data_IF_077495375169
#
_entry.id   IF_077495375169
#
_cell.length_a   1.000
_cell.length_b   1.000
_cell.length_c   1.000
_cell.angle_alpha   90.00
_cell.angle_beta   90.00
_cell.angle_gamma   90.00
#
_symmetry.space_group_name_H-M   'P 1'
#
loop_
_entity.id
_entity.type
_entity.pdbx_description
1 polymer ?
#
# COMPACT_ATOMS: atom_id res chain seq x y z
N UNK A 1 36.28 -19.98 40.86
CA UNK A 1 35.36 -18.44 40.08
C UNK A 1 35.09 -19.10 39.25
N UNK A 2 34.53 -19.23 38.80
CA UNK A 2 33.58 -19.09 37.64
C UNK A 2 33.08 -18.30 36.77
N UNK A 3 33.62 -18.17 35.43
CA UNK A 3 33.29 -17.04 34.94
C UNK A 3 32.49 -17.68 33.13
N UNK A 4 31.21 -17.76 33.10
CA UNK A 4 30.47 -18.39 32.39
C UNK A 4 31.00 -17.91 30.69
N UNK A 5 31.96 -18.91 30.06
CA UNK A 5 32.67 -19.29 28.75
C UNK A 5 31.01 -19.83 27.95
N UNK A 6 29.72 -19.93 28.17
CA UNK A 6 29.19 -20.56 27.32
C UNK A 6 28.18 -20.07 25.79
N UNK A 7 28.50 -19.04 25.41
CA UNK A 7 27.84 -18.36 24.28
C UNK A 7 28.53 -18.04 23.12
N UNK A 8 29.88 -17.97 22.97
CA UNK A 8 30.60 -17.59 21.99
C UNK A 8 31.28 -18.92 20.97
N UNK A 9 30.69 -19.93 21.51
CA UNK A 9 31.31 -21.37 20.88
C UNK A 9 30.55 -21.69 19.56
N UNK A 10 29.41 -21.19 18.97
CA UNK A 10 28.27 -21.73 18.30
C UNK A 10 28.90 -21.68 16.61
N UNK A 11 29.03 -19.92 16.43
CA UNK A 11 29.58 -19.44 15.20
C UNK A 11 30.74 -19.55 14.99
N UNK A 12 31.91 -19.87 15.87
CA UNK A 12 33.39 -20.68 15.62
C UNK A 12 33.01 -22.10 15.39
N UNK A 13 32.14 -22.94 16.22
CA UNK A 13 31.88 -24.12 15.36
C UNK A 13 31.62 -24.39 14.29
N UNK A 14 30.37 -23.55 13.46
CA UNK A 14 29.96 -23.68 12.50
C UNK A 14 30.63 -23.51 11.14
N UNK A 15 31.21 -21.94 11.21
CA UNK A 15 32.30 -21.64 10.57
C UNK A 15 33.55 -22.48 10.45
N UNK A 16 33.72 -22.97 11.56
CA UNK A 16 35.49 -23.61 11.72
C UNK A 16 35.14 -25.24 11.25
N UNK A 17 33.55 -25.58 11.33
CA UNK A 17 32.94 -26.99 10.81
C UNK A 17 33.27 -26.77 9.40
N UNK A 18 32.03 -25.68 8.49
CA UNK A 18 32.46 -25.87 7.33
C UNK A 18 33.79 -25.21 6.35
N UNK A 19 34.45 -23.92 7.39
CA UNK A 19 35.64 -24.42 7.01
C UNK A 19 36.47 -25.31 6.88
N UNK A 20 36.25 -25.94 7.99
CA UNK A 20 36.91 -27.58 8.09
C UNK A 20 36.74 -28.71 7.00
N UNK A 21 35.57 -29.01 7.06
CA UNK A 21 34.96 -29.97 5.93
C UNK A 21 34.86 -29.69 4.46
N UNK A 22 34.50 -28.38 4.28
CA UNK A 22 34.49 -27.54 3.04
C UNK A 22 35.51 -27.02 2.20
N UNK A 23 36.57 -26.16 2.66
CA UNK A 23 37.60 -25.67 2.49
C UNK A 23 38.72 -26.32 2.89
N UNK A 24 39.20 -26.92 3.61
CA UNK A 24 40.49 -27.28 4.71
C UNK A 24 40.62 -28.24 3.61
N UNK A 25 39.45 -29.60 3.86
CA UNK A 25 39.21 -30.82 2.88
C UNK A 25 39.34 -30.78 1.46
N UNK A 26 39.25 -29.91 0.81
CA UNK A 26 39.40 -29.47 -0.44
C UNK A 26 40.09 -28.78 -0.70
N UNK A 27 41.03 -27.74 -0.33
CA UNK A 27 41.97 -26.85 -0.53
C UNK A 27 43.39 -27.25 -0.28
N UNK A 28 43.15 -27.92 1.26
CA UNK A 28 44.60 -28.33 1.80
C UNK A 28 45.50 -27.15 2.43
N UNK A 29 44.95 -26.32 2.09
CA UNK A 29 45.77 -24.60 2.93
C UNK A 29 44.66 -23.91 4.14
N UNK A 30 45.42 -23.85 5.15
CA UNK A 30 45.00 -23.55 6.21
C UNK A 30 44.87 -22.08 5.75
N UNK A 31 43.71 -21.48 5.48
CA UNK A 31 43.25 -20.24 5.31
C UNK A 31 42.42 -19.13 6.17
N UNK A 32 43.25 -19.17 7.69
CA UNK A 32 42.08 -19.17 8.55
C UNK A 32 41.64 -17.41 8.87
N UNK A 33 42.42 -16.22 7.73
CA UNK A 33 41.23 -15.05 7.48
C UNK A 33 40.52 -15.58 6.26
N UNK A 34 40.47 -16.48 5.94
CA UNK A 34 39.14 -16.88 5.11
C UNK A 34 38.04 -16.98 6.21
N UNK A 35 38.51 -17.81 7.33
CA UNK A 35 37.22 -18.52 8.57
C UNK A 35 37.22 -17.34 9.06
N UNK A 36 38.06 -15.96 9.39
CA UNK A 36 37.91 -14.83 10.02
C UNK A 36 37.09 -13.38 9.48
N UNK A 37 37.44 -13.97 8.08
CA UNK A 37 36.73 -12.66 7.55
C UNK A 37 34.81 -13.44 7.17
N UNK A 38 34.69 -14.89 7.60
CA UNK A 38 33.27 -15.12 7.53
C UNK A 38 32.81 -15.23 9.01
N UNK A 39 33.46 -15.49 9.53
CA UNK A 39 33.43 -15.44 11.01
C UNK A 39 33.03 -13.60 11.28
N UNK A 40 33.95 -12.96 10.49
CA UNK A 40 33.57 -11.09 10.57
C UNK A 40 32.51 -10.94 9.70
N UNK A 41 32.00 -11.63 8.85
CA UNK A 41 30.73 -11.36 8.29
C UNK A 41 29.14 -11.48 9.03
N UNK A 42 29.56 -12.84 10.18
CA UNK A 42 28.75 -13.05 10.72
C UNK A 42 28.46 -12.48 11.69
N UNK A 43 29.41 -12.17 12.38
CA UNK A 43 30.06 -11.70 13.92
C UNK A 43 29.84 -10.12 13.72
N UNK A 44 28.69 -9.32 13.73
CA UNK A 44 28.58 -8.22 13.62
C UNK A 44 27.40 -8.16 14.76
N UNK A 45 27.85 -7.86 15.97
CA UNK A 45 26.81 -8.05 17.31
C UNK A 45 25.98 -6.46 16.81
N UNK A 46 26.72 -5.77 16.18
CA UNK A 46 25.80 -4.50 15.69
C UNK A 46 24.57 -4.20 14.66
N UNK A 47 24.32 -5.83 14.07
CA UNK A 47 23.58 -5.91 12.81
C UNK A 47 22.65 -5.90 12.76
N UNK A 48 21.41 -5.46 12.31
CA UNK A 48 19.69 -5.71 12.32
C UNK A 48 19.52 -6.96 11.54
N UNK A 49 18.51 -7.16 12.09
CA UNK A 49 18.23 -8.73 10.83
C UNK A 49 17.85 -7.81 9.47
N UNK A 50 17.16 -6.97 9.20
CA UNK A 50 17.39 -6.33 8.28
C UNK A 50 18.40 -6.18 7.04
N UNK A 51 19.87 -5.56 8.07
CA UNK A 51 20.75 -5.85 7.17
C UNK A 51 21.15 -6.56 7.20
N UNK A 52 21.48 -8.16 7.86
CA UNK A 52 21.91 -9.02 7.64
C UNK A 52 21.02 -10.22 6.64
N UNK A 53 19.72 -9.74 6.29
CA UNK A 53 18.96 -10.14 5.54
C UNK A 53 18.97 -9.55 4.08
N UNK A 54 19.26 -8.15 4.36
CA UNK A 54 20.03 -7.29 2.75
C UNK A 54 21.10 -8.04 1.94
N UNK A 55 22.14 -8.55 3.06
CA UNK A 55 23.33 -9.14 2.29
C UNK A 55 23.29 -11.07 2.18
N UNK A 56 22.81 -11.18 2.61
CA UNK A 56 22.30 -12.80 2.72
C UNK A 56 21.29 -13.52 2.14
N UNK A 57 19.93 -12.85 2.08
CA UNK A 57 18.67 -12.95 1.98
C UNK A 57 18.43 -14.56 2.20
N UNK A 58 19.11 -14.83 3.46
CA UNK A 58 19.19 -16.08 4.33
C UNK A 58 17.97 -16.05 5.52
N UNK A 59 16.96 -16.73 5.60
CA UNK A 59 16.02 -17.21 6.89
C UNK A 59 16.72 -17.77 7.95
N UNK A 60 18.13 -18.85 7.76
CA UNK A 60 18.74 -19.26 8.44
C UNK A 60 19.67 -17.91 9.69
N UNK A 61 20.09 -17.09 8.68
CA UNK A 61 21.09 -16.24 9.60
C UNK A 61 20.21 -15.63 10.13
N UNK A 62 18.98 -15.05 10.08
CA UNK A 62 17.87 -13.94 10.44
C UNK A 62 17.79 -14.83 11.63
N UNK A 63 17.33 -16.01 11.35
CA UNK A 63 17.04 -17.01 12.64
C UNK A 63 18.20 -17.00 13.67
N UNK A 64 19.49 -17.15 13.46
CA UNK A 64 20.88 -16.98 14.35
C UNK A 64 20.71 -15.87 14.57
N UNK A 65 20.42 -14.99 14.21
CA UNK A 65 21.08 -13.17 14.87
C UNK A 65 19.68 -12.72 15.60
N UNK A 66 18.44 -13.28 15.64
CA UNK A 66 17.14 -13.55 16.58
C UNK A 66 17.69 -13.84 17.97
N UNK A 67 18.00 -15.21 17.48
CA UNK A 67 18.16 -15.84 18.67
C UNK A 67 19.14 -15.64 19.76
N UNK A 68 20.40 -14.64 19.05
CA UNK A 68 21.33 -14.24 19.76
C UNK A 68 21.37 -12.94 20.24
N UNK A 69 20.01 -12.03 20.08
CA UNK A 69 20.30 -10.87 20.91
C UNK A 69 19.15 -10.80 21.74
N UNK A 70 19.89 -9.39 22.58
CA UNK A 70 19.03 -9.17 23.73
C UNK A 70 18.17 -8.51 23.19
N UNK A 71 16.64 -8.98 24.18
CA UNK A 71 15.18 -8.26 23.72
C UNK A 71 15.38 -6.90 23.35
N UNK A 72 15.35 -6.11 22.09
CA UNK A 72 15.73 -5.04 21.98
C UNK A 72 14.52 -4.43 22.22
N UNK A 73 14.46 -2.79 22.26
CA UNK A 73 13.58 -1.88 22.46
C UNK A 73 12.12 -2.13 22.17
N UNK A 74 10.92 -2.27 22.78
CA UNK A 74 9.70 -2.26 21.74
C UNK A 74 9.42 -1.68 20.35
N UNK A 75 10.79 -0.19 20.43
CA UNK A 75 10.07 0.81 19.00
C UNK A 75 10.65 0.25 18.30
N UNK A 76 11.84 -0.14 18.77
CA UNK A 76 13.27 -0.53 17.63
C UNK A 76 12.91 -1.76 16.66
N UNK A 77 12.03 -2.87 17.66
CA UNK A 77 11.90 -4.79 16.85
C UNK A 77 10.78 -3.74 16.17
N UNK A 78 9.97 -3.15 16.24
CA UNK A 78 8.90 -3.23 15.21
C UNK A 78 9.66 -1.83 13.59
N UNK A 79 10.34 -1.18 13.49
CA UNK A 79 10.78 -0.42 12.67
C UNK A 79 11.93 -1.41 11.72
N UNK A 80 13.13 -2.40 12.79
CA UNK A 80 13.48 -2.96 12.18
C UNK A 80 13.15 -4.28 11.32
N UNK A 81 11.71 -4.89 12.30
CA UNK A 81 10.96 -6.56 11.55
C UNK A 81 10.36 -5.30 10.12
N UNK A 82 9.56 -4.15 10.12
CA UNK A 82 8.84 -3.31 8.52
C UNK A 82 10.08 -3.54 7.95
N UNK A 83 11.34 -3.39 7.98
CA UNK A 83 12.23 -3.64 7.06
C UNK A 83 12.87 -4.67 6.72
N UNK A 84 12.82 -5.69 7.09
CA UNK A 84 12.87 -6.58 7.03
C UNK A 84 11.71 -7.72 6.31
N UNK A 85 10.64 -7.31 6.52
CA UNK A 85 9.37 -7.84 6.27
C UNK A 85 9.43 -7.32 4.90
N UNK A 86 9.84 -5.99 4.70
CA UNK A 86 9.41 -5.95 3.21
C UNK A 86 10.73 -5.84 2.28
N UNK A 87 12.15 -6.27 3.13
CA UNK A 87 12.91 -7.17 1.93
C UNK A 87 12.50 -8.39 1.67
N UNK A 88 12.05 -8.79 2.36
CA UNK A 88 11.51 -10.46 1.97
C UNK A 88 10.33 -10.61 1.46
N UNK A 89 9.55 -9.60 1.53
CA UNK A 89 8.15 -9.17 0.56
C UNK A 89 8.88 -9.28 -1.02
N UNK A 90 9.83 -8.01 -1.04
CA UNK A 90 10.14 -7.49 -2.48
C UNK A 90 11.03 -8.32 -3.24
N UNK A 91 11.33 -9.93 -2.57
CA UNK A 91 12.02 -10.98 -3.25
C UNK A 91 10.74 -11.92 -3.25
N UNK A 92 10.28 -12.27 -2.65
CA UNK A 92 8.89 -13.54 -2.80
C UNK A 92 9.58 -14.39 -1.79
N UNK A 93 10.05 -13.84 -0.79
CA UNK A 93 10.79 -15.27 0.31
C UNK A 93 9.46 -15.72 1.35
N UNK A 94 8.67 -16.08 0.76
CA UNK A 94 7.07 -16.41 1.47
C UNK A 94 8.30 -17.36 2.67
N UNK A 95 9.16 -18.06 2.66
CA UNK A 95 9.56 -19.10 3.69
C UNK A 95 10.00 -17.95 5.28
N UNK A 96 10.94 -16.70 4.45
CA UNK A 96 11.25 -15.35 5.87
C UNK A 96 10.20 -14.82 6.25
N UNK A 97 8.87 -14.47 5.17
CA UNK A 97 7.88 -13.96 5.80
C UNK A 97 6.75 -14.43 7.03
N UNK A 98 7.01 -15.74 6.52
CA UNK A 98 6.45 -16.56 7.86
C UNK A 98 7.05 -16.50 8.92
N UNK A 99 8.25 -16.92 8.97
CA UNK A 99 9.08 -16.95 10.05
C UNK A 99 9.07 -15.47 11.09
N UNK A 100 9.13 -15.11 10.10
CA UNK A 100 9.21 -13.35 10.49
C UNK A 100 7.77 -12.74 11.09
N UNK A 101 6.55 -13.17 10.47
CA UNK A 101 5.35 -13.15 11.03
C UNK A 101 4.56 -14.11 11.84
N UNK A 102 5.03 -14.87 12.16
CA UNK A 102 4.28 -16.23 12.60
C UNK A 102 5.45 -16.43 14.33
N UNK A 103 6.92 -15.91 13.66
CA UNK A 103 7.62 -16.38 15.36
C UNK A 103 8.09 -15.50 15.62
N UNK A 104 8.83 -14.42 15.20
CA UNK A 104 9.42 -13.28 15.16
C UNK A 104 8.77 -12.36 16.28
N UNK A 105 7.69 -11.57 15.43
CA UNK A 105 6.74 -10.68 16.05
C UNK A 105 5.07 -10.80 15.20
N UNK A 106 4.53 -11.43 16.15
CA UNK A 106 3.11 -12.12 15.30
C UNK A 106 2.32 -11.19 15.74
N UNK A 107 1.84 -9.98 16.12
CA UNK A 107 1.31 -8.76 16.26
C UNK A 107 2.09 -7.52 15.48
N UNK A 108 3.07 -7.54 14.78
CA UNK A 108 3.48 -6.77 13.83
C UNK A 108 2.90 -6.17 12.60
N UNK A 109 2.45 -5.03 12.42
CA UNK A 109 1.78 -4.78 11.28
C UNK A 109 2.49 -5.37 9.78
N UNK A 110 1.78 -5.77 9.05
CA UNK A 110 2.56 -6.10 7.57
C UNK A 110 2.50 -5.31 6.51
N UNK A 111 1.54 -4.12 6.30
CA UNK A 111 1.85 -3.25 5.71
C UNK A 111 3.03 -2.76 4.94
N UNK A 112 3.80 -2.80 5.22
CA UNK A 112 5.26 -2.66 4.50
C UNK A 112 5.49 -3.56 3.68
N UNK A 113 4.82 -5.14 4.18
CA UNK A 113 5.46 -6.37 3.34
C UNK A 113 4.51 -6.25 2.10
N UNK A 114 2.96 -6.20 2.35
CA UNK A 114 2.06 -5.60 1.36
C UNK A 114 2.50 -4.67 -0.01
N UNK A 115 2.79 -3.48 0.70
CA UNK A 115 3.61 -2.27 -0.59
C UNK A 115 4.53 -2.93 -1.22
N UNK A 116 5.56 -4.03 -0.56
CA UNK A 116 6.82 -4.22 -1.40
C UNK A 116 6.67 -5.31 -2.36
N UNK A 117 5.66 -6.24 -1.70
CA UNK A 117 5.23 -7.48 -2.83
C UNK A 117 4.61 -6.74 -3.81
N UNK A 118 3.68 -5.88 -3.54
CA UNK A 118 2.70 -5.24 -4.79
C UNK A 118 3.42 -4.48 -5.60
N UNK A 119 4.36 -3.37 -5.01
CA UNK A 119 5.30 -3.00 -5.56
C UNK A 119 6.62 -4.24 -6.91
N UNK A 120 6.63 -5.18 -6.42
CA UNK A 120 7.22 -5.94 -7.01
C UNK A 120 6.93 -7.03 -8.08
N UNK A 121 5.57 -7.34 -7.88
CA UNK A 121 4.65 -7.85 -8.81
C UNK A 121 4.41 -9.36 -7.77
N UNK A 122 4.95 -9.53 -6.54
CA UNK A 122 5.00 -10.81 -5.76
C UNK A 122 3.72 -11.08 -5.09
N UNK A 123 2.41 -11.66 -6.03
CA UNK A 123 1.35 -11.99 -5.68
C UNK A 123 0.98 -13.03 -4.71
N UNK A 124 2.00 -14.32 -4.91
CA UNK A 124 1.73 -15.16 -3.79
C UNK A 124 2.43 -14.86 -2.44
N UNK A 125 2.83 -13.34 -2.12
CA UNK A 125 2.84 -13.03 -0.87
C UNK A 125 1.61 -12.01 -0.50
N UNK A 126 1.47 -11.38 -1.38
CA UNK A 126 -0.54 -11.01 -1.29
C UNK A 126 -1.55 -11.92 -0.78
N UNK A 127 -1.39 -12.51 -1.69
CA UNK A 127 -2.50 -14.21 -1.65
C UNK A 127 -2.35 -14.49 0.28
N UNK A 128 -0.91 -14.43 0.18
CA UNK A 128 -0.45 -15.60 1.88
C UNK A 128 -1.38 -14.25 2.79
N UNK A 129 -0.64 -13.35 2.64
CA UNK A 129 -1.30 -12.08 3.53
C UNK A 129 -2.56 -11.75 3.55
N UNK A 130 -3.41 -11.81 2.69
CA UNK A 130 -5.24 -11.57 2.71
C UNK A 130 -6.25 -12.84 3.00
N UNK A 131 -5.15 -14.02 2.89
CA UNK A 131 -5.86 -15.23 2.99
C UNK A 131 -5.93 -15.39 5.02
N UNK A 132 -3.86 -15.22 5.18
CA UNK A 132 -3.97 -15.45 6.60
C UNK A 132 -3.47 -14.28 7.68
N UNK A 133 -3.18 -13.58 7.00
CA UNK A 133 -2.87 -11.97 8.01
C UNK A 133 -3.39 -10.61 7.61
N UNK A 134 -4.99 -10.75 7.34
CA UNK A 134 -5.64 -9.95 6.65
C UNK A 134 -6.14 -8.63 7.68
N UNK A 135 -5.47 -8.78 8.93
CA UNK A 135 -6.08 -8.14 9.74
C UNK A 135 -4.69 -6.97 10.37
N UNK A 136 -3.94 -7.89 9.59
CA UNK A 136 -2.19 -6.76 10.28
C UNK A 136 -2.21 -5.82 8.69
N UNK A 137 -2.22 -5.98 7.69
CA UNK A 137 -2.11 -5.11 6.71
C UNK A 137 -3.38 -4.18 6.53
N UNK A 138 -3.27 -2.46 6.41
CA UNK A 138 -4.06 -2.04 6.26
C UNK A 138 -4.07 -1.65 4.37
N UNK A 139 -5.35 -2.48 3.99
CA UNK A 139 -5.52 -2.63 2.67
C UNK A 139 -5.95 -1.02 2.25
N UNK A 140 -6.19 -1.43 0.84
CA UNK A 140 -6.87 -0.20 0.11
C UNK A 140 -5.92 1.14 -0.19
N UNK A 141 -4.21 1.05 -0.06
CA UNK A 141 -3.70 2.35 0.27
C UNK A 141 -2.31 1.98 0.06
N UNK A 142 -1.29 1.52 0.60
CA UNK A 142 0.45 1.51 -0.34
C UNK A 142 0.59 0.45 -0.94
N UNK A 143 0.02 -0.60 -0.89
CA UNK A 143 0.10 -1.57 -2.05
C UNK A 143 -0.44 -1.12 -3.39
N UNK A 144 -1.45 -0.65 -3.17
CA UNK A 144 -2.46 -0.06 -4.43
C UNK A 144 -1.34 0.68 -5.26
N UNK A 145 -0.39 1.52 -4.47
CA UNK A 145 0.07 2.38 -5.03
C UNK A 145 1.63 2.30 -5.43
N UNK A 146 2.05 1.28 -4.51
CA UNK A 146 3.16 0.25 -4.81
C UNK A 146 2.83 -0.44 -6.32
N UNK A 147 1.72 -1.52 -6.72
CA UNK A 147 1.50 -2.12 -7.72
C UNK A 147 1.16 -1.27 -9.05
N UNK A 148 0.78 -0.29 -8.77
CA UNK A 148 0.54 0.50 -9.93
C UNK A 148 2.02 1.89 -10.42
N UNK A 149 3.06 2.40 -9.44
CA UNK A 149 3.94 3.13 -10.19
C UNK A 149 4.93 2.08 -10.35
N UNK A 150 4.83 0.86 -9.93
CA UNK A 150 5.43 -0.37 -11.03
C UNK A 150 5.02 -0.67 -11.96
N UNK A 151 4.00 -0.49 -12.37
CA UNK A 151 3.46 -1.20 -13.82
C UNK A 151 3.02 -2.55 -13.49
N UNK A 152 2.66 -3.25 -12.15
CA UNK A 152 2.41 -4.34 -12.05
C UNK A 152 0.77 -5.08 -12.00
N UNK A 153 0.78 -4.99 -13.47
CA UNK A 153 -1.06 -5.12 -14.07
C UNK A 153 -2.00 -6.45 -13.01
N UNK A 154 -1.33 -7.59 -12.75
CA UNK A 154 -1.83 -8.80 -12.46
C UNK A 154 -2.05 -8.63 -10.69
N UNK A 155 -1.45 -7.98 -10.45
CA UNK A 155 -1.57 -7.34 -8.97
C UNK A 155 -2.72 -6.47 -8.83
N UNK A 156 -2.41 -5.49 -9.79
CA UNK A 156 -3.70 -4.65 -10.07
C UNK A 156 -5.12 -4.95 -10.00
N UNK A 157 -5.38 -6.07 -10.86
CA UNK A 157 -6.16 -6.84 -11.28
C UNK A 157 -6.71 -7.71 -9.93
N UNK A 158 -5.89 -8.21 -9.05
CA UNK A 158 -5.76 -9.23 -7.91
C UNK A 158 -6.57 -8.05 -7.18
N UNK A 159 -5.82 -6.97 -7.06
CA UNK A 159 -6.43 -5.97 -6.07
C UNK A 159 -8.23 -5.32 -6.23
N UNK A 160 -7.97 -5.32 -7.15
CA UNK A 160 -9.60 -4.86 -7.78
C UNK A 160 -10.73 -5.92 -7.24
N UNK A 161 -10.32 -7.34 -7.25
CA UNK A 161 -11.09 -8.44 -6.53
C UNK A 161 -11.33 -8.91 -5.47
N UNK A 162 -10.50 -8.00 -4.73
CA UNK A 162 -9.43 -8.05 -3.08
C UNK A 162 -9.47 -7.43 -2.42
N UNK A 163 -10.05 -6.07 -2.49
CA UNK A 163 -9.65 -4.92 -1.58
C UNK A 163 -9.87 -3.54 -2.58
N UNK A 164 -11.19 -3.19 -2.22
CA UNK A 164 -11.69 -1.89 -2.25
C UNK A 164 -10.41 -0.64 -1.96
N UNK A 165 -10.03 0.50 -3.05
CA UNK A 165 -9.02 0.99 -2.34
C UNK A 165 -9.52 2.35 -1.52
N UNK A 166 -9.11 2.66 -0.32
CA UNK A 166 -9.76 3.26 0.68
C UNK A 166 -9.64 4.63 0.29
N UNK A 167 -10.70 5.44 0.71
CA UNK A 167 -11.18 6.67 0.31
C UNK A 167 -10.31 7.61 0.35
N UNK A 168 -9.10 7.45 1.90
CA UNK A 168 -8.86 8.48 2.47
C UNK A 168 -7.14 8.56 1.34
N UNK A 169 -7.16 7.41 0.72
CA UNK A 169 -5.62 7.20 -0.48
C UNK A 169 -6.11 7.03 -2.07
N UNK A 170 -7.28 7.66 -2.01
CA UNK A 170 -7.81 7.58 -3.63
C UNK A 170 -7.29 8.76 -3.84
N UNK A 171 -7.02 9.50 -3.16
CA UNK A 171 -6.32 10.89 -3.97
C UNK A 171 -5.13 10.17 -4.57
N UNK A 172 -3.79 9.99 -3.80
CA UNK A 172 -2.86 9.60 -3.94
C UNK A 172 -2.79 8.17 -4.77
N UNK A 173 -3.91 7.47 -5.05
CA UNK A 173 -3.82 6.48 -6.03
C UNK A 173 -4.42 6.92 -7.13
N UNK A 174 -5.27 8.27 -7.15
CA UNK A 174 -5.30 9.21 -8.70
C UNK A 174 -3.69 9.42 -8.81
N UNK A 175 -3.37 10.58 -8.53
CA UNK A 175 -1.56 10.66 -8.81
C UNK A 175 -1.15 9.54 -9.64
N UNK A 176 -0.71 8.61 -8.76
CA UNK A 176 0.07 7.42 -9.24
C UNK A 176 -0.38 6.89 -10.41
N UNK A 177 -1.59 6.48 -10.76
CA UNK A 177 -2.69 5.83 -11.51
C UNK A 177 -2.39 6.66 -13.13
N UNK A 178 -2.35 8.06 -12.66
CA UNK A 178 -1.81 8.65 -13.82
C UNK A 178 -0.71 8.81 -14.41
N UNK A 179 0.31 9.39 -13.20
CA UNK A 179 1.74 9.27 -13.70
C UNK A 179 2.18 7.94 -14.40
N UNK A 180 1.46 6.85 -14.18
CA UNK A 180 1.94 5.48 -14.78
C UNK A 180 0.57 4.93 -16.37
N UNK A 181 -0.34 6.32 -16.50
CA UNK A 181 -1.28 5.81 -17.94
C UNK A 181 -2.26 5.22 -17.61
N UNK A 182 -2.81 4.53 -16.16
CA UNK A 182 -4.12 3.86 -16.03
C UNK A 182 -5.46 4.46 -16.11
N UNK A 183 -5.89 4.61 -17.41
CA UNK A 183 -6.99 5.66 -17.90
C UNK A 183 -7.78 4.82 -16.97
N UNK A 184 -8.39 3.32 -16.99
CA UNK A 184 -9.25 3.20 -16.47
C UNK A 184 -9.25 2.87 -14.52
N UNK A 185 -8.21 3.43 -14.23
CA UNK A 185 -7.92 3.44 -12.48
C UNK A 185 -8.23 4.96 -12.16
N UNK A 186 -7.66 6.01 -13.73
CA UNK A 186 -8.01 7.56 -13.45
C UNK A 186 -9.49 7.81 -13.79
N UNK A 187 -10.03 7.17 -14.20
CA UNK A 187 -11.57 7.42 -14.39
C UNK A 187 -11.99 7.13 -13.01
N UNK A 188 -11.93 5.54 -12.80
CA UNK A 188 -12.50 5.34 -10.83
C UNK A 188 -12.18 6.02 -10.36
N UNK A 189 -11.09 7.05 -10.04
CA UNK A 189 -10.21 7.55 -8.99
C UNK A 189 -11.15 9.30 -9.35
N UNK A 190 -11.36 9.50 -10.97
CA UNK A 190 -12.66 10.67 -10.89
C UNK A 190 -14.08 10.28 -10.12
N UNK A 191 -14.44 9.10 -10.54
CA UNK A 191 -15.90 9.06 -10.00
C UNK A 191 -16.10 8.75 -8.51
N UNK A 192 -14.68 8.19 -8.16
CA UNK A 192 -14.49 7.99 -6.70
C UNK A 192 -14.55 9.81 -5.29
N UNK A 193 -13.59 10.31 -6.79
CA UNK A 193 -13.75 12.51 -5.91
C UNK A 193 -14.52 12.95 -5.77
N UNK A 194 -15.48 12.61 -7.03
CA UNK A 194 -16.54 13.05 -6.97
C UNK A 194 -18.07 12.95 -6.34
N UNK A 195 -17.90 11.08 -6.11
CA UNK A 195 -19.10 10.55 -4.94
C UNK A 195 -18.39 11.24 -3.14
N UNK A 196 -16.84 11.09 -3.26
CA UNK A 196 -16.40 12.13 -1.67
C UNK A 196 -16.10 13.33 -1.77
N UNK A 197 -16.56 14.12 -2.87
CA UNK A 197 -16.55 15.54 -2.59
C UNK A 197 -15.02 15.96 -2.77
N UNK A 198 -14.23 15.38 -3.43
CA UNK A 198 -12.85 15.39 -2.81
C UNK A 198 -12.54 16.51 -4.37
N UNK A 199 -12.23 17.55 -4.34
CA UNK A 199 -12.80 18.50 -5.18
C UNK A 199 -11.12 18.74 -5.80
N UNK A 200 -10.43 18.89 -4.59
CA UNK A 200 -8.95 19.29 -5.05
C UNK A 200 -7.93 17.63 -6.22
N UNK A 201 -8.76 16.63 -5.69
CA UNK A 201 -8.34 15.29 -6.89
C UNK A 201 -9.33 15.72 -8.11
N UNK A 202 -10.22 16.19 -8.09
CA UNK A 202 -11.15 16.66 -9.11
C UNK A 202 -10.54 17.27 -10.68
N UNK A 203 -10.02 18.55 -9.69
CA UNK A 203 -9.45 19.92 -10.80
C UNK A 203 -7.96 19.21 -10.84
N UNK A 204 -7.01 18.63 -9.98
CA UNK A 204 -5.95 17.97 -10.59
C UNK A 204 -6.10 16.97 -11.73
N UNK A 205 -7.02 15.76 -12.09
CA UNK A 205 -7.44 15.33 -13.06
C UNK A 205 -7.68 16.15 -14.52
N UNK A 206 -8.65 16.94 -14.23
CA UNK A 206 -9.15 17.55 -14.98
C UNK A 206 -8.20 18.38 -15.58
N UNK A 207 -6.90 19.98 -15.07
CA UNK A 207 -5.96 20.71 -15.39
C UNK A 207 -5.02 20.00 -16.16
N UNK A 208 -4.58 18.14 -15.85
CA UNK A 208 -3.50 17.65 -16.06
C UNK A 208 -3.83 17.24 -17.19
N UNK A 209 -5.12 16.44 -17.42
CA UNK A 209 -5.69 15.37 -18.80
C UNK A 209 -6.67 16.06 -19.28
N UNK A 210 -7.41 17.26 -18.67
CA UNK A 210 -8.16 17.21 -19.31
C UNK A 210 -9.83 17.01 -19.52
N UNK A 211 -10.70 17.43 -20.61
CA UNK A 211 -11.94 17.28 -20.27
C UNK A 211 -12.24 15.18 -20.56
N UNK A 212 -11.85 15.03 -21.57
CA UNK A 212 -12.14 13.34 -22.51
C UNK A 212 -12.23 12.80 -21.11
N UNK A 213 -11.08 12.29 -20.30
CA UNK A 213 -10.75 11.97 -19.45
C UNK A 213 -11.45 11.48 -18.18
N UNK A 214 -12.05 13.24 -17.65
CA UNK A 214 -12.93 13.46 -16.50
C UNK A 214 -14.35 12.80 -16.68
N UNK A 215 -14.21 13.10 -18.30
CA UNK A 215 -16.09 13.05 -18.85
C UNK A 215 -16.38 11.26 -18.59
N UNK A 216 -15.58 10.81 -19.29
CA UNK A 216 -15.65 9.08 -19.04
C UNK A 216 -15.52 8.91 -17.68
N UNK A 217 -15.07 9.09 -17.03
CA UNK A 217 -15.29 9.07 -15.46
C UNK A 217 -16.90 9.53 -14.49
N UNK A 218 -16.60 10.50 -14.99
CA UNK A 218 -18.33 11.20 -15.12
C UNK A 218 -19.28 10.26 -15.58
N UNK A 219 -19.34 10.04 -16.43
CA UNK A 219 -20.17 8.94 -16.83
C UNK A 219 -20.02 7.67 -16.34
N UNK A 220 -19.60 7.15 -15.70
CA UNK A 220 -19.43 6.11 -14.74
C UNK A 220 -19.96 6.31 -13.52
N UNK A 221 -20.67 7.30 -13.47
CA UNK A 221 -21.68 7.80 -12.30
C UNK A 221 -23.09 7.91 -12.81
N UNK A 222 -23.32 7.43 -13.81
CA UNK A 222 -24.64 7.55 -14.46
C UNK A 222 -25.53 6.91 -13.35
N UNK A 223 -25.47 5.95 -13.06
CA UNK A 223 -26.18 5.16 -11.63
C UNK A 223 -26.06 5.35 -10.34
N UNK A 224 -25.08 6.26 -9.91
CA UNK A 224 -24.34 6.58 -8.45
C UNK A 224 -24.81 7.54 -8.14
N UNK A 225 -25.16 8.49 -8.91
CA UNK A 225 -25.34 10.24 -8.67
C UNK A 225 -26.58 10.89 -7.55
N UNK A 226 -27.22 9.86 -7.52
CA UNK A 226 -28.43 9.72 -5.67
C UNK A 226 -27.70 9.64 -4.56
N UNK A 227 -26.40 9.42 -3.87
CA UNK A 227 -25.79 8.93 -3.61
C UNK A 227 -24.43 9.96 -3.50
N UNK A 228 -24.12 11.21 -4.70
CA UNK A 228 -23.37 12.22 -4.70
C UNK A 228 -23.85 13.44 -3.47
N UNK A 229 -23.32 13.45 -2.34
CA UNK A 229 -23.26 14.38 -1.44
C UNK A 229 -22.89 15.69 -2.50
N UNK A 230 -23.63 17.05 -3.23
CA UNK A 230 -22.98 18.22 -3.14
C UNK A 230 -22.76 18.72 -2.16
N UNK A 231 -21.59 19.25 -1.66
CA UNK A 231 -20.89 19.51 0.26
C UNK A 231 -20.95 21.09 -0.24
N UNK A 232 -20.55 21.95 -1.38
CA UNK A 232 -20.72 23.23 -1.56
C UNK A 232 -20.51 24.08 -3.14
N UNK A 233 -21.74 24.82 -2.80
CA UNK A 233 -21.59 25.95 -4.60
C UNK A 233 -20.26 25.77 -5.56
N UNK A 234 -19.49 25.73 -4.94
CA UNK A 234 -18.18 25.61 -5.97
C UNK A 234 -18.16 24.25 -6.78
N UNK A 235 -18.65 23.00 -6.10
CA UNK A 235 -18.55 21.58 -6.44
C UNK A 235 -19.58 21.44 -7.97
N UNK A 236 -21.01 22.29 -7.25
CA UNK A 236 -21.86 22.41 -8.47
C UNK A 236 -21.34 22.79 -9.77
N UNK A 237 -20.97 24.37 -9.33
CA UNK A 237 -21.05 25.10 -10.21
C UNK A 237 -19.61 24.29 -11.09
N UNK A 238 -18.56 24.06 -11.04
CA UNK A 238 -17.92 23.45 -11.71
C UNK A 238 -18.15 22.16 -12.01
N UNK A 239 -18.96 21.09 -11.87
CA UNK A 239 -19.94 20.22 -12.34
C UNK A 239 -20.46 20.53 -13.30
N UNK A 240 -21.17 21.62 -13.27
CA UNK A 240 -22.17 21.98 -14.49
C UNK A 240 -21.52 23.21 -15.96
N UNK A 241 -20.49 23.87 -15.24
CA UNK A 241 -20.17 24.30 -16.28
C UNK A 241 -18.80 23.51 -16.98
N UNK A 242 -18.87 22.46 -16.38
CA UNK A 242 -17.68 21.84 -17.47
C UNK A 242 -18.16 20.37 -18.14
N UNK A 243 -19.55 19.99 -17.42
CA UNK A 243 -20.22 18.83 -18.08
C UNK A 243 -21.66 18.83 -18.03
N UNK A 244 -21.78 19.76 -17.73
CA UNK A 244 -23.39 20.36 -17.89
C UNK A 244 -24.14 19.40 -18.99
N UNK A 245 -23.77 18.81 -20.35
CA UNK A 245 -24.44 18.40 -21.22
C UNK A 245 -24.85 16.64 -20.96
N UNK A 246 -23.47 16.15 -20.26
CA UNK A 246 -23.31 15.11 -19.30
C UNK A 246 -24.61 14.64 -18.21
N UNK A 247 -24.45 15.52 -17.43
CA UNK A 247 -25.65 15.88 -16.40
C UNK A 247 -26.50 15.76 -16.50
N UNK A 248 -27.23 15.69 -17.37
CA UNK A 248 -28.80 15.97 -18.10
C UNK A 248 -29.30 14.95 -17.66
N UNK A 249 -30.25 15.28 -16.58
CA UNK A 249 -31.36 14.23 -15.77
C UNK A 249 -30.71 13.80 -14.79
N UNK A 250 -29.45 13.51 -14.42
CA UNK A 250 -29.21 13.73 -12.89
C UNK A 250 -29.47 14.22 -11.64
N UNK A 251 -29.54 12.92 -10.73
CA UNK A 251 -30.12 13.80 -9.49
C UNK A 251 -28.71 13.59 -8.62
N UNK A 252 -28.82 14.60 -7.85
CA UNK A 252 -27.79 15.32 -6.89
C UNK A 252 -28.32 15.40 -5.82
N UNK A 253 -27.70 15.08 -3.62
CA UNK A 253 -28.04 15.62 -3.27
C UNK A 253 -27.56 16.27 -2.52
N UNK A 254 -28.21 17.39 -1.41
CA UNK A 254 -27.59 18.51 -1.14
C UNK A 254 -28.23 18.28 0.34
N UNK A 255 -27.20 18.48 1.61
CA UNK A 255 -27.83 18.75 2.67
C UNK A 255 -28.89 20.01 2.94
N UNK A 256 -29.41 19.93 3.71
CA UNK A 256 -31.20 20.89 3.80
C UNK A 256 -30.67 22.07 4.18
N UNK A 257 -29.34 21.45 5.33
CA UNK A 257 -29.24 23.44 6.08
C UNK A 257 -27.76 23.91 5.22
N UNK A 258 -27.23 23.31 4.49
CA UNK A 258 -26.49 24.82 3.17
C UNK A 258 -27.25 25.00 2.08
N UNK A 259 -28.09 25.91 3.32
CA UNK A 259 -29.05 26.85 2.47
C UNK A 259 -28.25 27.88 1.11
N UNK A 260 -26.63 28.03 1.08
CA UNK A 260 -26.18 28.59 -0.08
C UNK A 260 -26.01 27.60 -1.01
N UNK A 261 -26.01 26.20 -1.23
CA UNK A 261 -26.03 25.34 -2.38
C UNK A 261 -27.37 25.27 -3.01
N UNK A 262 -28.34 25.07 -1.86
CA UNK A 262 -29.63 24.81 -2.48
C UNK A 262 -30.28 26.15 -3.08
N UNK A 263 -29.76 27.27 -2.49
CA UNK A 263 -30.35 28.60 -3.03
C UNK A 263 -29.79 28.49 -4.60
N UNK A 264 -28.57 28.33 -4.72
CA UNK A 264 -27.94 28.39 -5.97
C UNK A 264 -28.37 27.20 -6.75
N UNK A 265 -28.40 26.35 -6.99
CA UNK A 265 -29.23 24.93 -7.51
C UNK A 265 -30.21 25.65 -8.03
N UNK A 266 -31.26 26.24 -6.84
CA UNK A 266 -32.60 26.65 -7.59
C UNK A 266 -32.66 28.00 -8.66
N UNK A 267 -31.21 28.43 -8.72
CA UNK A 267 -31.62 29.72 -9.25
C UNK A 267 -30.25 29.09 -10.70
N UNK A 268 -30.40 27.98 -10.74
CA UNK A 268 -29.56 27.10 -11.92
C UNK A 268 -29.91 26.20 -12.90
N UNK A 269 -30.90 26.55 -13.31
CA UNK A 269 -31.24 25.08 -14.12
C UNK A 269 -31.43 23.69 -13.47
N UNK A 270 -31.58 24.03 -11.73
CA UNK A 270 -31.62 22.70 -11.24
C UNK A 270 -33.47 22.43 -11.00
N UNK A 271 -34.05 21.11 -10.89
CA UNK A 271 -34.99 20.89 -10.22
C UNK A 271 -35.28 20.94 -9.37
N UNK A 272 -35.89 20.82 -8.19
CA UNK A 272 -36.45 20.64 -7.05
C UNK A 272 -36.85 18.92 -7.17
N UNK A 273 -36.63 17.89 -7.08
CA UNK A 273 -37.72 16.67 -6.92
C UNK A 273 -38.11 15.97 -5.68
N UNK A 274 -37.14 15.76 -4.50
CA UNK A 274 -37.83 15.50 -3.10
C UNK A 274 -36.78 16.10 -1.63
N UNK A 275 -37.67 16.18 -0.83
CA UNK A 275 -36.82 16.97 0.31
C UNK A 275 -37.29 15.65 1.22
N UNK A 276 -36.53 15.46 1.93
CA UNK A 276 -36.49 14.72 2.99
C UNK A 276 -36.14 15.68 4.31
N UNK A 277 -35.76 14.60 5.59
CA UNK A 277 -35.40 15.36 6.76
C UNK A 277 -34.48 16.25 6.23
N UNK A 278 -33.22 15.58 6.10
CA UNK A 278 -31.93 16.61 6.01
C UNK A 278 -31.32 16.78 4.66
N UNK A 279 -31.78 16.25 3.78
CA UNK A 279 -31.16 15.82 2.51
C UNK A 279 -32.34 16.55 1.24
N UNK A 280 -31.76 17.37 0.39
CA UNK A 280 -32.94 18.03 -0.66
C UNK A 280 -32.25 17.16 -1.99
N UNK A 281 -32.92 16.48 -2.95
CA UNK A 281 -32.49 15.89 -4.27
C UNK A 281 -32.70 17.41 -5.40
N UNK A 282 -31.93 17.31 -6.17
CA UNK A 282 -31.81 18.10 -6.71
C UNK A 282 -31.53 17.59 -8.33
N UNK A 283 -32.29 17.64 -9.69
CA UNK A 283 -32.39 17.22 -11.05
C UNK A 283 -31.98 18.25 -11.91
N UNK A 284 -31.06 17.99 -12.47
CA UNK A 284 -29.83 18.67 -13.91
C UNK A 284 -31.20 19.13 -14.67
N UNK A 285 -31.55 20.18 -15.22
CA UNK A 285 -32.11 20.05 -16.56
C UNK A 285 -31.56 20.27 -17.43
N UNK A 286 -32.55 20.50 -18.74
CA UNK A 286 -31.23 20.64 -19.94
C UNK A 286 -31.04 22.35 -20.23
N UNK A 287 -29.60 22.43 -20.30
CA UNK A 287 -29.18 23.41 -20.97
C UNK A 287 -29.82 23.82 -22.07
#
# INVERSE_FOLDING_TARGET
MELDFKLDSMLWTSVAVVYRECLLKRSGEQLPHVARHIDGFLDDRSRSLAAAYERTASLHCIQLLADRRAAPESLYIEWEFNTVVAQAARRGDLASLKWLAESYLQDGALSAAANAAAFSGELSVLQWLHEEHKARVHWGGLEWCGAIRSGQTEVVEWLKQNSAPNTEAVWKLAFDAAAAGYLELMQCAMKDAVLGSHVPVMLFLYNNYGRELCEAGICLLRDNWEDTEVRFVGMAQWLLNNFGEELEGVTMSVNRADWATNKWMKDHNMSMLEVEDEIVFWECGPQ
#
